data_IF_294589561283
#
_entry.id   IF_294589561283
#
_cell.length_a   1.000
_cell.length_b   1.000
_cell.length_c   1.000
_cell.angle_alpha   90.00
_cell.angle_beta   90.00
_cell.angle_gamma   90.00
#
_symmetry.space_group_name_H-M   'P 1'
#
loop_
_entity.id
_entity.type
_entity.pdbx_description
1 polymer ?
#
# COMPACT_ATOMS: atom_id res chain seq x y z
N UNK A 1 4.10 8.60 -11.56
CA UNK A 1 2.92 8.21 -10.89
C UNK A 1 1.77 9.73 -10.87
N UNK A 2 0.84 9.23 -12.03
CA UNK A 2 -0.01 10.67 -11.59
C UNK A 2 -0.99 10.61 -10.47
N UNK A 3 -1.21 11.77 -9.61
CA UNK A 3 -1.66 12.07 -8.47
C UNK A 3 -3.06 11.83 -8.43
N UNK A 4 -2.71 10.90 -7.64
CA UNK A 4 -4.67 10.43 -7.62
C UNK A 4 -5.26 11.56 -6.42
N UNK A 5 -5.75 12.34 -7.01
CA UNK A 5 -6.43 13.64 -6.68
C UNK A 5 -8.18 13.26 -6.22
N UNK A 6 -8.51 12.59 -4.95
CA UNK A 6 -9.64 12.02 -5.35
C UNK A 6 -10.73 12.82 -3.85
N UNK A 7 -12.10 12.93 -3.89
CA UNK A 7 -12.14 13.23 -3.15
C UNK A 7 -14.18 13.34 -2.80
N UNK A 8 -14.30 11.74 -2.43
CA UNK A 8 -15.72 11.39 -2.20
C UNK A 8 -16.74 12.38 -1.61
N UNK A 9 -17.81 12.88 -2.08
CA UNK A 9 -18.59 13.80 -1.73
C UNK A 9 -20.42 12.73 -1.11
N UNK A 10 -20.44 12.82 -0.15
CA UNK A 10 -21.98 12.76 -0.06
C UNK A 10 -23.04 14.00 0.31
N UNK A 11 -23.83 13.87 -0.39
CA UNK A 11 -25.33 14.92 -0.36
C UNK A 11 -26.31 14.68 0.81
N UNK A 12 -26.62 15.96 1.48
CA UNK A 12 -27.14 15.96 2.57
C UNK A 12 -28.28 16.64 2.40
N UNK A 13 -29.75 16.35 2.84
CA UNK A 13 -30.78 16.81 2.59
C UNK A 13 -31.48 17.41 3.82
N UNK A 14 -31.22 18.74 3.99
CA UNK A 14 -31.70 19.88 4.82
C UNK A 14 -32.70 20.05 4.46
N UNK A 15 -34.04 19.38 5.03
CA UNK A 15 -35.10 19.98 5.14
C UNK A 15 -35.78 21.12 6.40
N UNK A 16 -35.10 22.25 6.16
CA UNK A 16 -35.62 23.34 6.91
C UNK A 16 -36.83 23.53 6.76
N UNK A 17 -38.05 23.22 7.98
CA UNK A 17 -38.87 23.75 8.40
C UNK A 17 -39.31 25.19 8.58
N UNK A 18 -39.63 26.11 7.47
CA UNK A 18 -40.70 27.77 7.89
C UNK A 18 -40.89 27.77 6.41
N UNK A 19 -42.58 27.33 6.47
CA UNK A 19 -43.26 28.18 6.36
C UNK A 19 -44.36 26.61 6.10
N UNK A 20 -45.10 26.98 7.75
CA UNK A 20 -46.45 25.78 7.86
C UNK A 20 -47.28 25.31 6.61
N UNK A 21 -46.99 24.36 6.02
CA UNK A 21 -48.36 23.24 5.85
C UNK A 21 -47.25 22.19 5.10
N UNK A 22 -48.08 21.02 5.40
CA UNK A 22 -48.19 19.83 4.90
C UNK A 22 -47.04 18.47 4.89
N UNK A 23 -47.63 17.28 5.35
CA UNK A 23 -47.25 15.97 5.02
C UNK A 23 -46.06 15.24 5.75
N UNK A 24 -46.19 14.62 6.87
CA UNK A 24 -45.77 13.61 7.32
C UNK A 24 -45.73 12.12 6.62
N UNK A 25 -44.15 12.67 6.33
CA UNK A 25 -43.68 11.05 6.22
C UNK A 25 -41.70 11.36 6.65
N UNK A 26 -41.31 11.07 7.56
CA UNK A 26 -39.96 11.11 7.94
C UNK A 26 -39.29 11.53 9.91
N UNK A 27 -40.62 11.16 10.36
CA UNK A 27 -39.95 10.65 11.54
C UNK A 27 -39.31 9.26 11.60
N UNK A 28 -38.05 9.01 11.42
CA UNK A 28 -36.99 8.13 11.21
C UNK A 28 -36.03 7.47 11.34
N UNK A 29 -34.91 8.85 10.97
CA UNK A 29 -33.79 7.99 11.27
C UNK A 29 -32.42 8.65 11.88
N UNK A 30 -32.77 7.96 13.27
CA UNK A 30 -31.75 8.24 14.26
C UNK A 30 -30.43 8.34 13.72
N UNK A 31 -29.82 10.25 14.26
CA UNK A 31 -28.38 10.15 14.71
C UNK A 31 -27.83 8.41 14.55
N UNK A 32 -26.72 8.02 13.94
CA UNK A 32 -25.35 7.44 14.70
C UNK A 32 -24.51 8.11 14.53
N UNK A 33 -24.02 8.77 15.44
CA UNK A 33 -22.58 8.39 16.28
C UNK A 33 -21.08 8.97 14.87
N UNK A 34 -20.69 9.75 15.13
CA UNK A 34 -18.77 9.89 14.51
C UNK A 34 -18.30 8.56 14.65
N UNK A 35 -18.01 8.02 13.81
CA UNK A 35 -16.70 7.13 13.61
C UNK A 35 -15.81 7.90 12.04
N UNK A 36 -14.38 8.46 12.96
CA UNK A 36 -13.33 8.61 11.65
C UNK A 36 -13.26 6.87 11.13
N UNK A 37 -13.32 7.23 9.95
CA UNK A 37 -12.93 5.77 9.08
C UNK A 37 -12.08 6.21 7.84
N UNK A 38 -11.25 5.93 7.59
CA UNK A 38 -9.86 6.14 6.85
C UNK A 38 -9.77 6.54 5.46
N UNK A 39 -11.14 6.99 4.98
CA UNK A 39 -11.62 7.86 3.80
C UNK A 39 -12.16 8.94 3.85
N UNK A 40 -11.71 10.13 3.91
CA UNK A 40 -12.87 11.09 4.50
C UNK A 40 -13.54 11.69 3.45
N UNK A 41 -14.79 11.58 3.62
CA UNK A 41 -15.96 12.16 2.98
C UNK A 41 -16.12 13.83 3.32
N UNK A 42 -16.91 14.47 2.22
CA UNK A 42 -17.22 15.55 2.15
C UNK A 42 -18.69 15.85 2.03
N UNK A 43 -19.31 16.53 3.22
CA UNK A 43 -21.02 15.98 3.09
C UNK A 43 -21.30 17.82 2.64
N UNK A 44 -22.08 18.12 1.66
CA UNK A 44 -22.93 18.82 0.99
C UNK A 44 -24.56 19.16 1.93
N UNK A 45 -24.62 20.22 2.15
CA UNK A 45 -26.06 20.36 2.27
C UNK A 45 -26.79 21.37 0.85
N UNK A 46 -27.58 20.34 0.73
CA UNK A 46 -29.07 20.94 -0.01
C UNK A 46 -30.45 21.27 0.18
N UNK A 47 -30.95 21.85 0.00
CA UNK A 47 -32.57 22.28 0.49
C UNK A 47 -33.40 21.37 -0.40
N UNK A 48 -32.96 21.36 -1.70
CA UNK A 48 -34.57 20.23 -2.33
C UNK A 48 -33.34 19.62 -3.41
N UNK A 49 -34.05 18.23 -4.02
CA UNK A 49 -33.49 17.45 -4.37
C UNK A 49 -34.08 17.86 -5.99
N UNK A 50 -34.48 19.00 -6.39
CA UNK A 50 -34.39 19.67 -7.53
C UNK A 50 -33.07 20.18 -8.12
N UNK A 51 -32.01 20.44 -6.82
CA UNK A 51 -30.90 21.01 -7.37
C UNK A 51 -29.84 20.35 -8.18
N UNK A 52 -29.08 21.08 -9.33
CA UNK A 52 -28.91 20.85 -10.12
C UNK A 52 -27.43 20.13 -9.71
N UNK A 53 -26.84 19.46 -11.06
CA UNK A 53 -25.49 18.91 -10.33
C UNK A 53 -24.59 19.86 -10.98
N UNK A 54 -24.66 20.74 -11.52
CA UNK A 54 -23.65 21.80 -11.68
C UNK A 54 -23.53 22.81 -10.52
N UNK A 55 -24.64 22.55 -10.07
CA UNK A 55 -24.88 23.27 -8.79
C UNK A 55 -23.95 22.70 -7.43
N UNK A 56 -24.17 21.37 -7.38
CA UNK A 56 -24.08 20.74 -6.41
C UNK A 56 -22.45 20.48 -6.91
N UNK A 57 -21.82 20.76 -7.70
CA UNK A 57 -20.22 20.68 -8.13
C UNK A 57 -19.84 22.11 -7.98
N UNK A 58 -20.45 23.28 -7.79
CA UNK A 58 -20.17 24.65 -7.75
C UNK A 58 -19.53 24.40 -6.05
N UNK A 59 -21.31 24.00 -5.22
CA UNK A 59 -21.06 23.86 -4.22
C UNK A 59 -19.89 23.14 -3.34
N UNK A 60 -19.30 21.80 -4.10
CA UNK A 60 -18.38 21.19 -3.74
C UNK A 60 -17.16 22.17 -3.66
N UNK A 61 -16.48 22.62 -4.67
CA UNK A 61 -15.26 23.35 -5.23
C UNK A 61 -14.92 24.20 -4.33
N UNK A 62 -16.57 25.35 -3.97
CA UNK A 62 -16.76 26.76 -2.98
C UNK A 62 -15.87 26.00 -1.65
N UNK A 63 -15.99 24.79 -0.81
CA UNK A 63 -15.51 24.64 0.24
C UNK A 63 -14.26 24.42 0.07
N UNK A 64 -13.51 24.14 -0.88
CA UNK A 64 -12.11 23.92 -0.82
C UNK A 64 -11.18 25.37 -0.69
N UNK A 65 -9.86 25.29 -0.05
CA UNK A 65 -9.16 26.37 -0.18
C UNK A 65 -8.16 26.26 -1.17
N UNK A 66 -8.22 27.26 -1.64
CA UNK A 66 -7.26 27.37 -3.47
C UNK A 66 -8.23 26.91 -4.33
N UNK A 67 -8.99 27.46 -4.51
CA UNK A 67 -10.08 27.46 -5.98
C UNK A 67 -9.75 29.19 -6.41
N UNK A 68 -8.66 29.70 -6.65
CA UNK A 68 -8.52 30.76 -7.40
C UNK A 68 -9.39 30.63 -9.12
N UNK A 69 -10.07 31.86 -9.09
CA UNK A 69 -11.33 31.93 -10.41
C UNK A 69 -10.21 32.32 -11.63
N UNK A 70 -10.81 30.59 -12.62
CA UNK A 70 -10.19 30.90 -13.84
C UNK A 70 -8.99 30.16 -14.70
N UNK A 71 -8.31 29.47 -13.81
CA UNK A 71 -7.24 28.32 -14.17
C UNK A 71 -7.02 27.10 -13.09
N UNK A 72 -8.19 26.83 -12.28
CA UNK A 72 -7.87 25.73 -11.45
C UNK A 72 -8.46 24.42 -12.19
N UNK A 73 -7.69 22.87 -11.72
CA UNK A 73 -8.07 21.79 -12.29
C UNK A 73 -9.55 21.68 -13.00
N UNK A 74 -10.10 21.38 -13.71
CA UNK A 74 -11.21 21.11 -14.55
C UNK A 74 -11.45 19.63 -13.32
N UNK A 75 -12.74 19.79 -13.26
CA UNK A 75 -13.07 18.53 -12.28
C UNK A 75 -14.07 17.87 -12.76
N UNK A 76 -14.66 16.66 -12.71
CA UNK A 76 -16.23 16.34 -13.60
C UNK A 76 -16.63 15.26 -12.31
N UNK A 77 -17.87 15.38 -12.03
CA UNK A 77 -18.76 15.07 -10.98
C UNK A 77 -19.22 13.27 -11.44
N UNK A 78 -18.99 12.39 -10.39
CA UNK A 78 -19.01 10.87 -11.41
C UNK A 78 -20.18 10.43 -9.90
N UNK A 79 -21.09 9.46 -10.13
CA UNK A 79 -21.53 8.58 -9.26
C UNK A 79 -20.16 7.92 -8.20
N UNK A 80 -20.66 7.72 -7.38
CA UNK A 80 -19.97 6.75 -6.71
C UNK A 80 -20.00 5.05 -7.19
N UNK A 81 -21.12 4.87 -7.62
CA UNK A 81 -21.56 3.02 -8.38
C UNK A 81 -21.15 3.13 -9.99
N UNK A 82 -20.48 4.29 -10.67
CA UNK A 82 -19.97 4.11 -11.75
C UNK A 82 -18.89 5.55 -12.07
N UNK A 83 -17.95 4.31 -11.80
CA UNK A 83 -17.03 5.34 -12.27
C UNK A 83 -16.64 5.27 -13.53
N UNK A 84 -15.87 6.61 -13.74
CA UNK A 84 -15.30 7.10 -15.10
C UNK A 84 -16.37 7.25 -16.17
N UNK A 85 -18.05 7.61 -15.50
CA UNK A 85 -18.59 7.75 -16.21
C UNK A 85 -19.27 9.26 -15.94
N UNK A 86 -19.00 10.57 -15.99
CA UNK A 86 -19.42 11.55 -16.24
C UNK A 86 -21.16 11.54 -16.02
N UNK A 87 -21.10 12.44 -14.42
CA UNK A 87 -22.63 12.94 -14.82
C UNK A 87 -22.92 13.88 -15.74
N UNK A 88 -24.44 14.32 -15.74
CA UNK A 88 -24.60 15.35 -17.04
C UNK A 88 -25.12 16.25 -16.21
N UNK A 89 -24.29 17.70 -16.24
CA UNK A 89 -24.21 18.59 -15.16
C UNK A 89 -25.58 19.58 -15.50
N UNK A 90 -26.16 19.33 -16.42
CA UNK A 90 -27.75 20.08 -16.61
C UNK A 90 -29.06 18.90 -15.79
N UNK A 91 -28.60 17.91 -15.27
CA UNK A 91 -29.81 17.13 -14.78
C UNK A 91 -29.72 17.10 -13.67
N UNK A 92 -30.90 17.08 -12.94
CA UNK A 92 -31.03 17.14 -11.38
C UNK A 92 -30.54 16.19 -10.22
N UNK A 93 -30.49 16.26 -9.39
CA UNK A 93 -30.09 15.25 -8.39
C UNK A 93 -30.67 14.21 -7.99
N UNK A 94 -32.44 14.23 -8.17
CA UNK A 94 -33.23 13.53 -7.90
C UNK A 94 -33.00 12.69 -9.41
N UNK A 95 -32.83 12.84 -10.40
CA UNK A 95 -32.44 12.00 -11.52
C UNK A 95 -30.93 11.27 -11.26
N UNK A 96 -30.41 10.97 -10.63
CA UNK A 96 -28.97 10.64 -10.39
C UNK A 96 -29.28 9.44 -9.84
N UNK A 97 -30.90 8.81 -9.00
CA UNK A 97 -30.99 8.19 -8.12
C UNK A 97 -29.76 7.45 -7.06
N UNK A 98 -28.76 8.27 -6.66
CA UNK A 98 -28.14 8.45 -5.78
C UNK A 98 -27.83 9.83 -4.84
N UNK A 99 -27.08 9.49 -3.75
CA UNK A 99 -26.56 10.65 -3.16
C UNK A 99 -25.04 10.38 -2.92
N UNK A 100 -24.05 9.93 -3.32
CA UNK A 100 -23.14 9.54 -3.57
C UNK A 100 -22.36 9.61 -4.43
N UNK A 101 -21.33 10.69 -4.66
CA UNK A 101 -20.52 11.02 -6.00
C UNK A 101 -19.01 11.25 -5.81
N UNK A 102 -18.45 11.11 -6.45
CA UNK A 102 -16.73 11.41 -6.33
C UNK A 102 -16.21 12.23 -7.17
N UNK A 103 -15.87 13.25 -6.56
CA UNK A 103 -14.91 14.62 -7.35
C UNK A 103 -13.65 13.91 -8.19
N UNK A 104 -13.80 13.92 -9.23
CA UNK A 104 -12.69 13.26 -10.25
C UNK A 104 -11.48 14.66 -11.00
N UNK A 105 -10.53 14.78 -10.67
CA UNK A 105 -9.68 15.74 -11.47
C UNK A 105 -9.53 15.40 -13.18
N UNK A 106 -9.39 16.18 -14.30
CA UNK A 106 -9.57 16.06 -15.63
C UNK A 106 -8.29 15.37 -15.12
N UNK A 107 -7.55 14.23 -16.84
CA UNK A 107 -6.67 13.25 -16.57
C UNK A 107 -6.30 12.41 -14.91
N UNK A 108 -7.43 12.02 -14.14
CA UNK A 108 -7.29 11.04 -13.06
C UNK A 108 -8.23 10.16 -12.92
N UNK A 109 -8.39 8.61 -13.36
CA UNK A 109 -9.20 8.04 -13.32
C UNK A 109 -9.36 7.29 -11.98
N UNK A 110 -10.24 6.86 -11.85
CA UNK A 110 -11.01 6.38 -10.26
C UNK A 110 -9.98 4.87 -9.85
N UNK A 111 -9.48 3.88 -11.05
CA UNK A 111 -9.00 2.94 -11.08
C UNK A 111 -10.11 2.38 -12.16
N UNK A 112 -9.94 1.67 -13.22
CA UNK A 112 -10.49 0.52 -13.59
C UNK A 112 -10.76 -0.48 -12.54
N UNK A 113 -11.93 -0.85 -12.18
CA UNK A 113 -11.70 -2.14 -11.68
C UNK A 113 -11.94 -2.78 -13.12
N UNK A 114 -10.21 -3.31 -13.09
CA UNK A 114 -9.98 -4.40 -13.36
C UNK A 114 -10.95 -5.62 -13.59
N UNK A 115 -11.90 -5.51 -14.34
CA UNK A 115 -12.57 -7.14 -14.66
C UNK A 115 -11.48 -8.42 -14.85
N UNK A 116 -10.76 -8.49 -13.48
CA UNK A 116 -9.80 -9.49 -13.46
C UNK A 116 -10.70 -10.59 -12.90
N UNK A 117 -12.18 -11.34 -13.67
CA UNK A 117 -12.59 -12.32 -12.81
C UNK A 117 -11.09 -12.79 -11.90
N UNK A 118 -11.22 -12.53 -10.36
CA UNK A 118 -9.80 -12.85 -10.23
C UNK A 118 -9.27 -14.67 -10.16
N UNK A 119 -8.47 -14.38 -10.88
CA UNK A 119 -7.73 -15.44 -11.84
C UNK A 119 -7.74 -16.51 -10.59
N UNK A 120 -8.69 -18.05 -10.30
CA UNK A 120 -8.90 -18.94 -10.22
C UNK A 120 -8.03 -19.21 -9.07
N UNK A 121 -8.14 -18.85 -8.05
CA UNK A 121 -7.24 -18.33 -6.73
C UNK A 121 -6.18 -20.08 -6.90
N UNK A 122 -5.52 -20.60 -7.13
CA UNK A 122 -4.71 -21.57 -7.38
C UNK A 122 -4.78 -22.17 -5.46
N UNK A 123 -5.32 -23.41 -5.55
CA UNK A 123 -5.20 -24.13 -4.52
C UNK A 123 -4.35 -24.14 -3.89
N UNK A 124 -3.02 -24.16 -4.74
CA UNK A 124 -1.81 -24.72 -4.34
C UNK A 124 -1.04 -23.31 -3.13
N UNK A 125 -1.56 -22.39 -4.17
CA UNK A 125 -1.34 -20.64 -3.70
C UNK A 125 -2.04 -20.07 -2.12
N UNK A 126 -2.85 -20.99 -2.29
CA UNK A 126 -3.69 -20.93 -0.62
C UNK A 126 -3.24 -21.49 0.01
N UNK A 127 -2.87 -22.56 0.05
CA UNK A 127 -2.30 -24.02 0.94
C UNK A 127 -0.93 -23.17 1.38
N UNK A 128 0.21 -22.33 0.03
CA UNK A 128 1.77 -22.08 0.42
C UNK A 128 0.88 -20.56 1.35
N UNK A 129 0.24 -19.88 1.06
CA UNK A 129 -0.43 -18.71 1.75
C UNK A 129 -0.42 -19.02 3.37
N UNK A 130 -1.14 -20.06 3.71
CA UNK A 130 -2.24 -20.83 4.63
C UNK A 130 -0.95 -21.74 5.84
N UNK A 131 0.26 -22.39 5.00
CA UNK A 131 1.24 -22.60 5.93
C UNK A 131 2.35 -22.22 5.72
N UNK A 132 2.92 -20.58 4.86
CA UNK A 132 3.26 -19.92 5.36
C UNK A 132 4.19 -19.25 6.77
N UNK A 133 3.49 -19.68 7.69
CA UNK A 133 3.80 -19.42 8.67
C UNK A 133 4.52 -20.86 9.93
N UNK A 134 4.27 -21.63 8.96
CA UNK A 134 4.50 -22.92 9.93
C UNK A 134 6.03 -22.96 9.62
N UNK A 135 7.08 -23.19 10.85
CA UNK A 135 8.43 -23.57 10.67
C UNK A 135 8.60 -24.46 9.17
N UNK A 136 9.78 -23.76 8.89
CA UNK A 136 10.68 -24.62 7.76
C UNK A 136 12.26 -23.93 8.07
N UNK A 137 12.66 -25.22 7.68
CA UNK A 137 14.25 -24.76 7.94
C UNK A 137 14.94 -24.91 6.65
N UNK A 138 15.98 -24.33 5.82
CA UNK A 138 16.54 -24.27 4.78
C UNK A 138 18.12 -24.46 4.99
N UNK A 139 19.14 -24.80 4.34
CA UNK A 139 20.43 -25.17 4.86
C UNK A 139 20.49 -24.44 3.39
N UNK A 140 21.55 -23.38 3.91
CA UNK A 140 21.91 -22.35 2.83
C UNK A 140 23.38 -21.56 3.18
N UNK A 141 24.11 -20.87 2.41
CA UNK A 141 24.99 -19.70 2.85
C UNK A 141 24.83 -18.91 2.72
N UNK A 142 25.16 -18.32 3.78
CA UNK A 142 25.10 -16.66 4.37
C UNK A 142 26.69 -16.04 3.89
N UNK A 143 26.61 -14.81 3.20
CA UNK A 143 27.55 -13.93 2.46
C UNK A 143 27.64 -12.79 3.44
N UNK A 144 29.15 -13.13 3.41
CA UNK A 144 29.23 -11.87 4.60
C UNK A 144 30.07 -11.05 3.82
N UNK A 145 30.29 -9.40 4.44
CA UNK A 145 30.85 -8.16 3.80
C UNK A 145 31.97 -8.41 2.91
N UNK A 146 32.64 -9.50 3.42
CA UNK A 146 34.70 -9.58 2.80
C UNK A 146 34.28 -11.30 1.55
N UNK A 147 32.92 -11.53 0.87
CA UNK A 147 33.02 -12.33 0.35
C UNK A 147 32.74 -13.27 0.24
N UNK A 148 32.80 -13.89 1.83
CA UNK A 148 33.16 -15.09 1.97
C UNK A 148 31.94 -15.81 2.69
N UNK A 149 31.92 -17.03 2.35
CA UNK A 149 30.36 -17.65 2.26
C UNK A 149 30.59 -18.60 4.08
N UNK A 150 29.37 -18.86 4.90
CA UNK A 150 29.39 -19.63 5.62
C UNK A 150 28.14 -20.50 5.84
N UNK A 151 27.92 -21.73 5.99
CA UNK A 151 26.90 -22.55 6.07
C UNK A 151 25.94 -22.33 7.23
N UNK A 152 24.73 -22.20 6.65
CA UNK A 152 23.97 -21.65 7.82
C UNK A 152 22.76 -22.86 7.65
N UNK A 153 21.87 -22.84 8.97
CA UNK A 153 20.51 -23.47 8.99
C UNK A 153 19.53 -22.35 8.98
N UNK A 154 18.43 -21.85 7.86
CA UNK A 154 17.60 -20.45 8.55
C UNK A 154 16.54 -21.24 8.15
N UNK A 155 16.23 -21.12 9.73
CA UNK A 155 14.62 -21.78 9.60
C UNK A 155 13.61 -19.77 9.75
N UNK A 156 12.52 -20.02 9.28
CA UNK A 156 11.43 -19.00 9.07
C UNK A 156 10.25 -19.79 9.82
N UNK A 157 9.20 -19.15 10.29
CA UNK A 157 7.97 -19.10 10.94
C UNK A 157 7.41 -17.79 11.08
N UNK A 158 6.16 -18.16 11.09
CA UNK A 158 5.42 -16.46 11.19
C UNK A 158 5.79 -15.34 12.70
N UNK A 159 6.50 -16.04 13.23
CA UNK A 159 7.07 -15.41 14.50
C UNK A 159 8.08 -14.49 14.40
N UNK A 160 8.92 -15.68 13.96
CA UNK A 160 10.72 -14.93 13.35
C UNK A 160 11.43 -15.91 12.85
N UNK A 161 12.76 -15.27 12.18
CA UNK A 161 13.67 -15.84 11.72
C UNK A 161 14.70 -16.45 12.30
N UNK A 162 15.44 -17.35 12.45
CA UNK A 162 16.39 -17.95 13.13
C UNK A 162 17.57 -18.49 12.26
N UNK A 163 19.07 -17.97 12.39
CA UNK A 163 20.06 -18.26 11.47
C UNK A 163 21.19 -18.93 12.47
N UNK A 164 21.15 -20.14 11.96
CA UNK A 164 22.43 -21.32 12.97
C UNK A 164 23.29 -21.44 12.42
N UNK A 165 24.24 -21.14 12.24
CA UNK A 165 25.81 -21.79 11.87
C UNK A 165 26.00 -22.94 11.85
N UNK A 166 26.39 -23.84 10.63
CA UNK A 166 25.99 -25.40 10.50
C UNK A 166 27.52 -25.57 11.20
N UNK A 167 28.15 -25.58 12.43
CA UNK A 167 29.21 -26.25 12.91
C UNK A 167 29.15 -28.07 12.17
N UNK A 168 31.08 -27.97 11.59
CA UNK A 168 31.09 -29.29 11.74
C UNK A 168 31.98 -30.35 12.18
N UNK A 169 31.24 -30.59 12.65
CA UNK A 169 31.63 -31.54 14.01
C UNK A 169 32.84 -32.27 14.14
N UNK A 170 33.12 -32.09 13.04
CA UNK A 170 35.02 -33.26 12.63
C UNK A 170 35.81 -32.42 12.81
N UNK A 171 36.32 -30.93 12.95
CA UNK A 171 37.39 -30.38 12.79
C UNK A 171 37.46 -29.90 13.89
N UNK A 172 38.43 -30.54 15.18
CA UNK A 172 38.81 -30.25 16.47
C UNK A 172 39.83 -28.77 15.66
N UNK A 173 39.21 -27.81 16.36
CA UNK A 173 39.66 -26.32 16.13
C UNK A 173 39.19 -25.51 17.27
N UNK A 174 39.55 -25.56 18.56
CA UNK A 174 39.28 -24.72 19.79
C UNK A 174 39.82 -23.13 19.60
N UNK A 175 39.94 -22.93 18.51
CA UNK A 175 40.57 -21.22 17.96
C UNK A 175 39.63 -20.49 17.04
N UNK A 176 38.51 -21.24 16.66
CA UNK A 176 37.48 -20.40 15.64
C UNK A 176 36.64 -19.85 16.78
N UNK A 177 35.93 -18.50 16.45
CA UNK A 177 34.90 -18.16 16.91
C UNK A 177 33.56 -18.68 16.27
N UNK A 178 32.72 -19.04 17.52
CA UNK A 178 31.89 -20.16 17.40
C UNK A 178 30.99 -18.53 16.94
N UNK A 179 29.87 -18.44 15.55
CA UNK A 179 29.45 -17.40 15.43
C UNK A 179 27.80 -17.48 16.24
N UNK A 180 27.58 -16.34 16.61
CA UNK A 180 26.44 -16.73 17.65
C UNK A 180 25.13 -16.54 16.71
N UNK A 181 24.31 -17.87 17.13
CA UNK A 181 22.93 -17.57 16.43
C UNK A 181 22.18 -16.41 16.20
N UNK A 182 21.84 -16.38 15.40
CA UNK A 182 20.93 -14.90 15.14
C UNK A 182 19.28 -15.04 14.98
N UNK A 183 18.19 -14.39 15.98
CA UNK A 183 17.21 -14.86 15.87
C UNK A 183 16.62 -13.11 15.75
N UNK A 184 15.60 -12.97 14.70
CA UNK A 184 15.28 -11.70 14.20
C UNK A 184 13.39 -12.25 14.22
N UNK A 185 12.82 -11.51 15.59
CA UNK A 185 11.63 -11.49 15.31
C UNK A 185 10.90 -10.86 13.96
N UNK A 186 9.69 -11.41 14.01
CA UNK A 186 8.72 -10.49 12.24
C UNK A 186 8.70 -9.63 12.48
N UNK A 187 8.17 -9.00 13.42
CA UNK A 187 7.69 -7.10 13.48
C UNK A 187 9.36 -6.44 13.32
N UNK A 188 10.19 -6.89 13.32
CA UNK A 188 11.54 -6.47 13.15
C UNK A 188 11.90 -6.65 11.39
N UNK A 189 11.32 -7.76 10.94
CA UNK A 189 11.44 -7.61 9.69
C UNK A 189 10.88 -6.26 8.63
N UNK A 190 11.89 -5.92 7.45
CA UNK A 190 11.40 -5.28 6.72
C UNK A 190 11.11 -5.29 5.36
N UNK A 191 11.63 -6.49 4.78
CA UNK A 191 11.81 -6.67 3.33
C UNK A 191 12.67 -8.20 2.77
N UNK A 192 12.05 -8.68 2.60
CA UNK A 192 13.40 -9.56 1.41
C UNK A 192 12.69 -9.80 0.11
N UNK A 193 13.98 -9.35 -0.44
CA UNK A 193 14.12 -9.26 -2.31
C UNK A 193 14.86 -10.23 -2.83
N UNK A 194 14.57 -10.45 -3.77
CA UNK A 194 15.37 -11.49 -4.90
C UNK A 194 16.94 -10.54 -5.36
N UNK A 195 18.04 -10.73 -5.21
CA UNK A 195 18.40 -9.62 -5.45
C UNK A 195 19.29 -9.98 -6.59
N UNK A 196 19.92 -11.69 -6.93
CA UNK A 196 20.62 -11.80 -8.15
C UNK A 196 20.05 -12.96 -8.42
N UNK A 197 20.02 -13.05 -9.90
CA UNK A 197 19.66 -15.30 -10.70
C UNK A 197 20.57 -15.36 -11.25
N UNK A 198 21.77 -15.75 -11.43
CA UNK A 198 22.78 -16.14 -12.06
C UNK A 198 22.62 -17.77 -13.02
N UNK A 199 22.20 -18.52 -12.58
CA UNK A 199 21.80 -19.68 -12.85
C UNK A 199 20.76 -20.28 -12.13
N UNK A 200 20.09 -21.96 -12.40
CA UNK A 200 19.17 -22.14 -11.45
C UNK A 200 20.09 -23.21 -10.57
N UNK A 201 21.53 -22.98 -10.35
CA UNK A 201 22.00 -23.54 -9.11
C UNK A 201 23.13 -22.41 -7.89
N UNK A 202 22.58 -21.22 -8.73
CA UNK A 202 22.66 -20.18 -8.12
C UNK A 202 22.04 -18.91 -7.72
N UNK A 203 21.41 -18.49 -6.82
CA UNK A 203 20.92 -17.31 -6.81
C UNK A 203 20.90 -16.53 -5.56
N UNK A 204 20.89 -15.36 -4.99
CA UNK A 204 21.00 -14.47 -4.06
C UNK A 204 19.90 -13.79 -3.59
N UNK A 205 19.22 -13.91 -1.99
CA UNK A 205 18.26 -12.81 -1.77
C UNK A 205 18.72 -12.27 -0.56
N UNK A 206 18.24 -11.24 -0.10
CA UNK A 206 18.70 -10.59 0.67
C UNK A 206 17.46 -10.13 1.91
N UNK A 207 17.45 -10.27 2.92
CA UNK A 207 16.68 -10.08 4.27
C UNK A 207 16.87 -8.54 4.55
N UNK A 208 16.01 -8.19 5.09
CA UNK A 208 16.71 -6.53 5.63
C UNK A 208 15.52 -6.44 6.90
N UNK A 209 16.08 -6.10 8.17
CA UNK A 209 15.65 -6.12 9.62
C UNK A 209 16.03 -4.89 10.08
N UNK A 210 15.30 -4.13 11.22
CA UNK A 210 15.45 -3.60 11.90
C UNK A 210 16.43 -4.10 13.26
N UNK A 211 17.75 -3.21 13.71
CA UNK A 211 18.19 -3.34 14.54
C UNK A 211 18.87 -2.42 15.45
N UNK A 212 18.61 -2.22 16.37
CA UNK A 212 19.39 -0.60 16.88
C UNK A 212 18.78 0.35 16.69
N UNK A 213 17.69 0.65 16.02
CA UNK A 213 17.67 1.78 14.91
C UNK A 213 18.19 1.91 13.53
N UNK A 214 18.66 0.81 12.99
CA UNK A 214 19.31 0.52 11.71
C UNK A 214 18.57 -0.50 10.84
N UNK A 215 18.31 -0.19 9.74
CA UNK A 215 17.92 -1.31 8.97
C UNK A 215 19.68 -2.27 8.58
N UNK A 216 19.33 -3.36 9.04
CA UNK A 216 20.44 -3.96 8.34
C UNK A 216 20.39 -5.17 7.53
N UNK A 217 21.13 -5.51 6.02
CA UNK A 217 20.80 -6.07 5.11
C UNK A 217 22.12 -7.81 6.06
N UNK A 218 20.64 -8.81 5.40
CA UNK A 218 21.77 -10.04 5.58
C UNK A 218 21.67 -10.76 4.01
N UNK A 219 22.81 -10.75 3.53
CA UNK A 219 22.61 -11.87 2.16
C UNK A 219 23.02 -13.27 1.99
N UNK A 220 22.09 -14.00 1.19
CA UNK A 220 22.26 -15.16 1.71
C UNK A 220 22.10 -16.13 0.03
N UNK A 221 22.86 -17.19 -0.55
CA UNK A 221 22.96 -17.82 -1.62
C UNK A 221 22.56 -18.98 -1.55
N UNK A 222 21.46 -19.58 -2.51
CA UNK A 222 21.46 -21.21 -2.93
C UNK A 222 21.37 -21.27 -4.01
N UNK A 223 20.25 -22.42 -4.87
CA UNK A 223 19.79 -22.94 -5.92
C UNK A 223 18.40 -21.92 -5.87
N UNK A 224 18.34 -21.79 -7.55
CA UNK A 224 16.92 -20.53 -7.38
C UNK A 224 15.57 -21.03 -6.99
N UNK A 225 15.61 -22.44 -7.21
CA UNK A 225 14.57 -22.46 -6.86
C UNK A 225 14.03 -22.63 -4.65
N UNK A 226 15.04 -23.17 -4.26
CA UNK A 226 15.20 -22.57 -2.52
C UNK A 226 14.90 -21.24 -2.37
N UNK A 227 15.94 -20.22 -3.20
CA UNK A 227 15.44 -18.80 -2.86
C UNK A 227 14.40 -18.64 -3.08
N UNK A 228 13.56 -18.68 -4.25
CA UNK A 228 12.30 -18.28 -5.00
C UNK A 228 11.51 -18.86 -3.26
N UNK A 229 11.16 -20.32 -2.97
CA UNK A 229 10.72 -20.29 -1.92
C UNK A 229 10.50 -19.75 -0.49
N UNK A 230 11.97 -19.45 -0.63
CA UNK A 230 12.41 -18.35 0.78
C UNK A 230 11.69 -16.72 0.46
N UNK A 231 11.97 -16.35 -0.61
CA UNK A 231 11.65 -15.04 -0.68
C UNK A 231 9.76 -15.07 -0.46
N UNK A 232 9.40 -16.35 -1.18
CA UNK A 232 7.58 -16.28 -1.60
C UNK A 232 7.22 -16.23 -0.14
N UNK A 233 7.74 -16.92 1.00
CA UNK A 233 7.35 -17.26 2.07
C UNK A 233 7.17 -16.02 3.63
N UNK A 234 8.94 -15.63 3.32
CA UNK A 234 8.64 -14.15 3.58
C UNK A 234 8.04 -13.15 3.31
N UNK A 235 7.66 -13.13 2.11
CA UNK A 235 6.57 -11.92 1.62
C UNK A 235 5.27 -12.54 2.33
N UNK A 236 4.92 -13.75 2.07
CA UNK A 236 3.79 -13.71 2.67
C UNK A 236 3.52 -13.30 4.31
N UNK A 237 4.20 -13.53 4.90
CA UNK A 237 4.59 -13.55 6.08
C UNK A 237 4.64 -11.98 6.64
N UNK A 238 5.28 -11.36 5.64
CA UNK A 238 4.94 -10.10 5.80
C UNK A 238 3.72 -9.03 5.53
N UNK A 239 3.31 -9.87 4.50
CA UNK A 239 1.91 -9.33 3.94
C UNK A 239 0.77 -9.34 4.62
N UNK A 240 0.89 -10.51 6.15
CA UNK A 240 -0.19 -10.72 6.36
C UNK A 240 -0.35 -10.35 7.48
N UNK A 241 0.99 -9.22 8.31
CA UNK A 241 1.27 -8.55 9.23
C UNK A 241 1.73 -7.21 8.97
N UNK A 242 0.83 -6.30 9.66
CA UNK A 242 0.63 -4.87 9.72
C UNK A 242 1.84 -4.81 10.45
N UNK A 243 2.82 -4.18 10.12
CA UNK A 243 4.27 -4.04 10.58
C UNK A 243 5.22 -2.49 10.47
N UNK A 244 4.89 -2.11 11.46
CA UNK A 244 5.06 -0.62 11.67
C UNK A 244 6.37 -0.56 10.85
N UNK A 245 7.65 -1.44 11.27
CA UNK A 245 9.19 -1.34 10.82
C UNK A 245 9.32 -1.23 9.37
N UNK A 246 8.14 -2.04 8.89
CA UNK A 246 8.24 -2.36 7.33
C UNK A 246 7.39 -0.96 6.80
N UNK A 247 6.39 -0.11 7.11
CA UNK A 247 5.79 0.93 7.07
C UNK A 247 7.01 2.35 6.64
N UNK A 248 8.04 2.21 7.71
CA UNK A 248 8.61 3.01 8.02
C UNK A 248 10.17 3.04 6.86
N UNK A 249 10.26 1.86 6.86
CA UNK A 249 11.37 1.43 5.90
C UNK A 249 10.95 1.96 4.55
N UNK A 250 10.12 1.43 4.17
CA UNK A 250 9.58 1.83 2.76
C UNK A 250 9.27 3.69 2.57
N UNK A 251 8.72 3.95 3.92
CA UNK A 251 8.89 5.40 3.64
C UNK A 251 10.53 6.23 4.03
N UNK A 252 11.09 5.37 4.25
CA UNK A 252 12.44 5.63 4.09
C UNK A 252 13.11 5.50 2.85
N UNK A 253 13.09 4.56 2.19
CA UNK A 253 13.42 3.93 1.04
C UNK A 253 12.82 5.07 -0.06
N UNK A 254 11.64 5.73 0.18
CA UNK A 254 11.31 6.87 -0.64
C UNK A 254 12.03 8.19 -0.87
N UNK A 255 11.83 8.87 0.56
CA UNK A 255 12.89 9.87 1.13
C UNK A 255 14.11 9.82 0.19
N UNK A 256 15.02 8.92 0.36
CA UNK A 256 16.07 8.55 -0.09
C UNK A 256 16.06 8.48 -1.71
N UNK A 257 15.04 7.68 -2.38
CA UNK A 257 15.00 8.24 -3.39
C UNK A 257 14.41 9.25 -4.65
N UNK A 258 13.73 10.00 -3.72
CA UNK A 258 13.16 11.25 -4.24
C UNK A 258 14.54 12.40 -3.95
N UNK A 259 15.24 12.72 -2.78
CA UNK A 259 16.25 13.29 -2.70
C UNK A 259 17.51 12.79 -3.82
N UNK A 260 17.30 12.08 -4.21
CA UNK A 260 18.16 11.50 -5.60
C UNK A 260 18.07 11.94 -6.66
N UNK A 261 16.43 11.51 -7.15
CA UNK A 261 15.83 12.48 -8.03
C UNK A 261 15.68 13.72 -8.16
N UNK A 262 16.02 14.70 -7.15
CA UNK A 262 15.77 16.20 -7.12
C UNK A 262 16.96 16.94 -7.11
N UNK A 263 18.40 15.93 -7.30
CA UNK A 263 19.62 16.31 -7.61
C UNK A 263 20.01 15.93 -9.24
N UNK A 264 19.30 15.46 -9.73
CA UNK A 264 19.27 15.19 -11.07
C UNK A 264 18.34 16.81 -11.94
N UNK A 265 17.34 16.94 -11.47
CA UNK A 265 16.55 18.03 -12.34
C UNK A 265 17.83 19.09 -12.07
N UNK A 266 18.55 19.70 -11.46
CA UNK A 266 19.23 20.85 -11.11
C UNK A 266 20.41 20.84 -12.01
N UNK A 267 20.94 19.88 -12.64
CA UNK A 267 21.87 19.94 -13.79
C UNK A 267 21.76 19.89 -15.05
N UNK A 268 20.70 19.73 -15.28
CA UNK A 268 20.09 19.94 -16.74
C UNK A 268 19.95 21.66 -17.10
N UNK A 269 19.99 22.87 -15.93
CA UNK A 269 19.43 24.06 -16.41
C UNK A 269 20.85 24.83 -16.49
N UNK A 270 22.09 24.16 -16.77
CA UNK A 270 23.59 25.04 -16.43
C UNK A 270 24.23 25.26 -17.79
N UNK A 271 23.24 24.33 -18.66
CA UNK A 271 24.27 24.19 -20.05
C UNK A 271 23.35 24.69 -21.10
N UNK A 272 23.28 25.64 -21.37
CA UNK A 272 22.40 26.68 -22.46
C UNK A 272 23.06 27.85 -22.88
N UNK A 273 24.02 28.30 -22.54
CA UNK A 273 24.70 29.38 -23.07
C UNK A 273 25.43 29.38 -24.57
#
# INVERSE_FOLDING_TARGET
>A
SILKEMSSIRVTHTAAVVHGKFSSLTSNLLFPHFRNAAHGFSLIPVESLKVTMKELLQKALKKRKGSQKGSGPMYRLEKQTEPNIAVDLDSTLESQSTLEFCLVRENSSRGEESSEEDPPIDITSVQDMLSSHHYKSFKISMIHKLRFTTDVQLGISGEKVEIDPVTNQKASTKFWIRQKPISIDSDHLCACDLVEERSPSHAIFKITYLSNHDYKPLYFESDAATVNEIVLKVNYILESRASTSRADYFAQKQRKLSRRTSFSFQKEKKTGQ
#
